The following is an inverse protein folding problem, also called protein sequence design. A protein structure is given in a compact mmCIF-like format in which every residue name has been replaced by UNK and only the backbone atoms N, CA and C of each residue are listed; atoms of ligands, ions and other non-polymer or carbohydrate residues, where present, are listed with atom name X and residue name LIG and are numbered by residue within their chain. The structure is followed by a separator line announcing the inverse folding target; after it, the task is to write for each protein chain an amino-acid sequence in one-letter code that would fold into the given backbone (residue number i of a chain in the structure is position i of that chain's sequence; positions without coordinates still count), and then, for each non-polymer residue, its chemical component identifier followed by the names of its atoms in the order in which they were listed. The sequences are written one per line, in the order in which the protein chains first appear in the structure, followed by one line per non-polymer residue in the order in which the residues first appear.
data_IF_597322182118
#
_entry.id   IF_597322182118
#
_cell.length_a   1.000
_cell.length_b   1.000
_cell.length_c   1.000
_cell.angle_alpha   90.00
_cell.angle_beta   90.00
_cell.angle_gamma   90.00
#
_symmetry.space_group_name_H-M   'P 1'
#
loop_
_entity.id
_entity.type
_entity.pdbx_description
1 polymer ?
#
# COMPACT_ATOMS: atom_id res chain seq x y z
N UNK A 1 -25.50 1.69 17.97
CA UNK A 1 -24.57 1.42 17.49
C UNK A 1 -23.29 2.40 18.38
N UNK A 2 -22.21 2.08 18.56
CA UNK A 2 -21.20 2.91 18.86
C UNK A 2 -20.18 3.76 17.60
N UNK A 3 -20.40 5.01 17.27
CA UNK A 3 -19.86 6.06 16.55
C UNK A 3 -18.28 5.38 16.25
N UNK A 4 -17.77 4.94 15.55
CA UNK A 4 -16.29 4.52 15.50
C UNK A 4 -15.60 5.34 14.26
N UNK A 5 -16.37 6.27 13.65
CA UNK A 5 -15.34 7.25 12.88
C UNK A 5 -14.40 7.68 12.98
N UNK A 6 -13.57 8.04 12.26
CA UNK A 6 -12.36 8.50 12.98
C UNK A 6 -12.09 9.84 12.15
N UNK A 7 -11.08 10.69 12.45
CA UNK A 7 -10.33 11.48 11.64
C UNK A 7 -8.74 11.51 12.07
N UNK A 8 -7.81 11.61 10.79
CA UNK A 8 -6.20 11.03 11.19
C UNK A 8 -5.93 12.18 10.03
N UNK A 9 -4.94 13.20 10.45
CA UNK A 9 -4.79 14.33 9.31
C UNK A 9 -5.45 14.85 8.51
N UNK A 10 -6.72 15.19 9.00
CA UNK A 10 -7.59 15.51 7.95
C UNK A 10 -8.32 14.59 7.19
N UNK A 11 -8.05 13.36 7.41
CA UNK A 11 -8.75 12.26 5.98
C UNK A 11 -9.29 11.48 7.12
N UNK A 12 -11.04 11.18 6.76
CA UNK A 12 -12.09 10.65 7.44
C UNK A 12 -12.10 9.67 6.79
N UNK A 13 -12.18 8.57 7.79
CA UNK A 13 -12.65 7.17 7.47
C UNK A 13 -13.65 6.96 8.45
N UNK A 14 -14.61 5.76 7.97
CA UNK A 14 -15.60 5.15 9.08
C UNK A 14 -15.51 4.40 10.30
N UNK A 15 -14.14 4.21 10.42
CA UNK A 15 -13.76 3.20 11.46
C UNK A 15 -11.82 3.35 11.20
N UNK A 16 -11.25 3.22 12.37
CA UNK A 16 -9.54 3.51 12.45
C UNK A 16 -8.82 2.26 12.11
N UNK A 17 -9.92 1.12 11.06
CA UNK A 17 -8.77 0.12 10.91
C UNK A 17 -8.44 0.56 9.89
N UNK A 18 -7.61 0.50 9.41
CA UNK A 18 -6.69 1.04 8.12
C UNK A 18 -5.39 -0.49 8.04
N UNK A 19 -5.41 -0.92 6.70
CA UNK A 19 -4.31 -1.89 6.26
C UNK A 19 -3.35 -1.49 5.78
N UNK A 20 -2.02 -1.81 6.28
CA UNK A 20 -0.93 -1.36 6.20
C UNK A 20 -0.22 -1.74 4.46
N UNK A 21 0.57 -0.91 4.29
CA UNK A 21 1.40 -0.99 2.71
C UNK A 21 2.23 -2.48 2.67
N UNK A 22 1.24 -3.33 2.27
CA UNK A 22 2.17 -4.56 2.27
C UNK A 22 0.94 -5.64 1.18
N UNK A 23 1.36 -7.23 0.51
CA UNK A 23 0.96 -7.66 -0.66
C UNK A 23 -0.62 -7.40 -0.57
N UNK A 24 -1.41 -7.53 0.50
CA UNK A 24 -3.12 -7.89 0.57
C UNK A 24 -3.25 -6.34 0.18
N UNK A 25 -2.30 -5.09 -0.14
CA UNK A 25 -3.13 -4.06 -0.26
C UNK A 25 -2.14 -3.57 -2.07
N UNK A 26 -1.85 -5.13 -2.79
CA UNK A 26 -1.16 -4.54 -3.98
C UNK A 26 -2.31 -4.75 -5.35
N UNK A 27 -3.00 -4.56 -4.88
CA UNK A 27 -4.33 -4.99 -6.06
C UNK A 27 -5.70 -4.25 -5.90
N UNK A 28 -6.52 -3.79 -6.73
CA UNK A 28 -7.88 -3.32 -6.29
C UNK A 28 -8.71 -4.44 -6.03
N UNK A 29 -8.88 -5.54 -6.30
CA UNK A 29 -10.01 -6.44 -6.22
C UNK A 29 -9.36 -6.47 -4.25
N UNK A 30 -8.12 -6.98 -4.03
CA UNK A 30 -7.99 -7.05 -2.56
C UNK A 30 -8.22 -6.25 -1.58
N UNK A 31 -8.28 -4.89 -2.21
CA UNK A 31 -8.35 -3.70 -1.59
C UNK A 31 -9.72 -3.16 -1.51
N UNK A 32 -10.80 -3.81 -2.60
CA UNK A 32 -12.32 -3.67 -2.69
C UNK A 32 -13.07 -4.70 -1.41
N UNK A 33 -12.25 -5.74 -1.42
CA UNK A 33 -12.72 -7.22 -0.60
C UNK A 33 -12.60 -6.51 0.64
N UNK A 34 -11.09 -5.82 1.18
CA UNK A 34 -11.39 -5.06 2.54
C UNK A 34 -12.47 -4.25 2.71
N UNK A 35 -12.53 -3.03 1.77
CA UNK A 35 -13.14 -2.25 2.02
C UNK A 35 -15.00 -2.79 2.33
N UNK A 36 -15.86 -4.34 1.82
CA UNK A 36 -16.34 -4.92 1.65
C UNK A 36 -16.70 -5.64 2.73
N UNK A 37 -15.32 -5.98 3.42
CA UNK A 37 -15.43 -6.71 4.79
C UNK A 37 -15.23 -5.83 6.18
N UNK A 38 -15.15 -4.10 5.70
CA UNK A 38 -15.70 -3.14 6.83
C UNK A 38 -14.25 -2.28 7.28
N UNK A 39 -13.06 -2.62 6.34
CA UNK A 39 -11.72 -1.65 6.34
C UNK A 39 -11.97 -0.33 6.27
N UNK A 40 -12.01 0.51 7.48
CA UNK A 40 -11.62 2.34 6.84
C UNK A 40 -10.93 3.00 5.98
N UNK A 41 -9.99 1.88 5.94
CA UNK A 41 -8.81 2.56 5.20
C UNK A 41 -7.74 1.57 4.44
N UNK A 42 -6.74 1.93 3.36
CA UNK A 42 -5.95 1.16 3.34
C UNK A 42 -4.88 2.35 2.99
N UNK A 43 -3.36 1.69 2.99
CA UNK A 43 -2.08 2.05 2.42
C UNK A 43 -1.29 1.28 1.29
N UNK A 44 -1.61 1.82 0.27
CA UNK A 44 -1.53 0.79 -1.04
C UNK A 44 0.18 0.51 -0.69
N UNK A 45 0.24 -0.57 -1.15
CA UNK A 45 1.40 -1.53 -1.15
C UNK A 45 2.38 -0.13 -2.24
N UNK A 46 3.89 -0.05 -1.61
CA UNK A 46 4.70 0.72 -2.19
C UNK A 46 4.63 0.57 -3.92
N UNK A 47 4.09 2.06 -4.05
CA UNK A 47 4.88 2.30 -5.62
C UNK A 47 6.47 2.61 -6.00
N UNK A 48 6.81 2.54 -7.25
CA UNK A 48 8.40 3.06 -7.35
C UNK A 48 7.90 3.47 -9.09
N UNK A 49 8.76 3.81 -9.44
CA UNK A 49 9.30 4.47 -10.87
C UNK A 49 9.49 3.13 -11.86
N UNK A 50 9.02 3.14 -12.97
CA UNK A 50 9.22 2.48 -14.07
C UNK A 50 10.86 2.99 -14.79
N UNK A 51 11.25 1.79 -15.09
CA UNK A 51 11.50 0.57 -15.06
C UNK A 51 11.72 0.14 -13.26
N UNK A 52 11.23 -0.70 -12.97
CA UNK A 52 11.53 -1.65 -11.52
C UNK A 52 12.42 -1.45 -10.98
N UNK A 53 12.75 -0.72 -10.16
CA UNK A 53 13.67 -1.82 -9.15
C UNK A 53 13.28 -2.57 -8.51
N UNK A 54 14.21 -3.37 -8.34
CA UNK A 54 13.88 -4.89 -8.55
C UNK A 54 13.67 -5.45 -6.87
N UNK A 55 12.83 -6.23 -7.33
CA UNK A 55 12.54 -6.84 -6.02
C UNK A 55 12.82 -7.92 -6.04
N UNK A 56 13.09 -8.34 -4.85
CA UNK A 56 13.35 -9.61 -4.44
C UNK A 56 12.63 -10.85 -5.20
N UNK A 57 13.62 -12.04 -6.19
CA UNK A 57 12.96 -13.33 -6.86
C UNK A 57 12.71 -14.06 -5.40
N UNK A 58 11.89 -14.79 -4.87
CA UNK A 58 11.72 -16.03 -3.79
C UNK A 58 12.84 -16.63 -3.43
N UNK A 59 12.98 -17.36 -2.04
CA UNK A 59 11.86 -17.40 -1.49
C UNK A 59 11.97 -15.83 -0.78
N UNK A 60 10.74 -15.17 -0.47
CA UNK A 60 10.46 -14.25 0.08
C UNK A 60 10.57 -13.65 1.57
N UNK A 61 10.00 -15.23 2.27
CA UNK A 61 10.79 -15.11 3.69
C UNK A 61 11.63 -16.84 4.05
N UNK A 62 12.18 -16.40 5.30
CA UNK A 62 13.04 -17.23 5.52
C UNK A 62 13.75 -17.39 7.49
N UNK A 63 13.53 -18.18 7.28
CA UNK A 63 13.89 -18.57 9.06
C UNK A 63 15.10 -17.86 9.77
N UNK A 64 14.90 -16.91 10.88
CA UNK A 64 16.08 -17.01 11.99
C UNK A 64 16.70 -18.02 12.87
N UNK A 65 17.31 -19.01 12.66
CA UNK A 65 17.78 -20.02 13.46
C UNK A 65 18.60 -19.54 14.41
N UNK A 66 18.83 -20.17 15.64
CA UNK A 66 19.49 -20.20 17.01
C UNK A 66 20.68 -21.18 16.43
N UNK A 67 21.60 -21.47 17.28
CA UNK A 67 22.82 -22.39 16.80
C UNK A 67 22.62 -23.22 17.06
N UNK A 68 21.18 -23.72 17.93
CA UNK A 68 21.13 -25.24 18.24
C UNK A 68 19.97 -26.22 17.22
N UNK A 69 19.83 -25.07 15.96
CA UNK A 69 19.07 -24.66 15.01
C UNK A 69 17.37 -25.04 15.46
N UNK A 70 16.82 -24.01 16.57
CA UNK A 70 15.86 -23.70 17.08
C UNK A 70 15.17 -22.53 16.39
N UNK A 71 14.15 -22.68 15.71
CA UNK A 71 13.10 -21.18 14.88
C UNK A 71 13.52 -20.46 16.09
N UNK A 72 13.88 -19.15 15.55
CA UNK A 72 13.83 -17.30 16.42
C UNK A 72 13.19 -17.03 16.14
N UNK A 73 12.63 -16.94 14.86
CA UNK A 73 11.88 -16.31 14.03
C UNK A 73 11.61 -16.49 12.51
N UNK A 74 10.79 -15.35 11.86
CA UNK A 74 10.47 -15.65 10.70
C UNK A 74 11.22 -14.40 9.49
N UNK A 75 11.70 -13.87 8.64
CA UNK A 75 12.19 -13.10 7.99
C UNK A 75 11.41 -12.54 7.00
N UNK A 76 10.90 -11.74 6.33
CA UNK A 76 10.68 -11.38 5.06
C UNK A 76 11.17 -10.10 4.79
N UNK A 77 11.55 -10.59 3.28
CA UNK A 77 12.45 -9.84 2.31
C UNK A 77 11.89 -9.01 1.24
N UNK A 78 10.25 -9.02 1.04
CA UNK A 78 9.17 -8.23 0.62
C UNK A 78 10.08 -6.80 0.58
N UNK A 79 9.88 -5.95 -0.66
CA UNK A 79 10.04 -4.71 -0.72
C UNK A 79 9.09 -4.06 -1.39
N UNK A 80 9.26 -3.58 -2.85
CA UNK A 80 7.78 -2.36 -3.06
C UNK A 80 6.88 -3.69 -4.22
N UNK A 81 6.24 -2.91 -4.67
CA UNK A 81 4.89 -3.71 -5.75
C UNK A 81 5.96 -4.09 -6.79
N UNK A 82 6.05 -5.23 -7.63
CA UNK A 82 6.47 -5.48 -8.34
C UNK A 82 5.35 -5.30 -10.09
N UNK A 83 4.15 -4.30 -9.64
CA UNK A 83 3.43 -4.25 -11.11
C UNK A 83 3.93 -2.78 -11.59
N UNK A 84 3.43 -2.61 -12.69
CA UNK A 84 3.85 -1.05 -13.58
C UNK A 84 3.12 -0.25 -12.45
N UNK A 85 4.05 1.40 -12.36
CA UNK A 85 3.12 2.03 -11.74
C UNK A 85 1.77 2.60 -12.45
N UNK A 86 1.42 2.52 -13.71
CA UNK A 86 0.59 3.30 -14.18
C UNK A 86 -0.82 2.01 -14.03
N UNK A 87 -0.59 0.94 -13.91
CA UNK A 87 -1.74 -0.29 -13.66
C UNK A 87 -1.99 0.00 -12.17
N UNK A 88 -1.14 0.49 -11.26
CA UNK A 88 -1.50 0.72 -9.94
C UNK A 88 -2.06 1.78 -9.69
N UNK A 89 -1.58 3.08 -10.06
CA UNK A 89 -2.27 4.24 -10.88
C UNK A 89 -3.84 4.16 -10.84
N UNK A 90 -4.32 3.19 -12.04
CA UNK A 90 -5.44 3.18 -12.04
C UNK A 90 -6.30 2.70 -11.25
N UNK A 91 -5.96 1.22 -11.14
CA UNK A 91 -6.58 0.59 -10.02
C UNK A 91 -6.72 1.49 -8.76
N UNK A 92 -5.59 2.71 -8.18
CA UNK A 92 -6.08 3.18 -7.43
C UNK A 92 -7.00 3.84 -7.71
N UNK A 93 -7.11 4.97 -8.68
CA UNK A 93 -8.47 5.82 -9.09
C UNK A 93 -9.65 5.34 -9.38
N UNK A 94 -9.72 3.98 -9.85
CA UNK A 94 -11.31 3.05 -9.84
C UNK A 94 -11.55 2.83 -8.17
N UNK A 95 -10.67 2.20 -6.94
CA UNK A 95 -10.78 2.38 -5.99
C UNK A 95 -11.30 3.62 -5.19
N UNK A 96 -10.87 4.35 -5.35
CA UNK A 96 -11.13 5.88 -5.05
C UNK A 96 -12.23 6.21 -5.30
N UNK A 97 -12.61 5.99 -6.59
CA UNK A 97 -14.08 6.78 -7.00
C UNK A 97 -15.03 5.40 -6.34
N UNK A 98 -14.66 4.06 -6.45
CA UNK A 98 -15.93 3.44 -6.13
C UNK A 98 -16.29 3.33 -3.93
N UNK A 99 -15.26 3.81 -3.63
CA UNK A 99 -14.89 4.07 -2.25
C UNK A 99 -14.62 5.20 -1.89
N UNK A 100 -15.22 6.46 -2.31
CA UNK A 100 -14.77 7.52 -1.85
C UNK A 100 -14.92 8.59 -0.32
N UNK A 101 -15.09 7.25 0.42
CA UNK A 101 -15.82 7.59 1.81
C UNK A 101 -14.49 6.65 2.65
N UNK A 102 -13.55 5.95 2.08
CA UNK A 102 -12.98 5.29 2.61
C UNK A 102 -11.49 5.88 2.30
N UNK A 103 -10.81 5.48 3.40
CA UNK A 103 -9.24 6.40 3.26
C UNK A 103 -8.16 5.63 2.45
N UNK A 104 -7.68 6.55 1.58
CA UNK A 104 -6.65 5.69 0.40
C UNK A 104 -5.28 6.35 0.57
N UNK A 105 -4.48 5.67 0.86
CA UNK A 105 -3.00 6.52 0.77
C UNK A 105 -2.30 5.55 0.09
N UNK A 106 -1.58 6.94 -0.41
CA UNK A 106 -0.05 5.98 -1.32
C UNK A 106 1.50 5.85 -0.68
N UNK A 107 1.66 4.55 -0.59
CA UNK A 107 2.97 4.28 0.10
C UNK A 107 4.51 4.71 -1.36
N UNK A 108 5.04 5.07 -1.27
CA UNK A 108 6.16 5.64 -2.13
C UNK A 108 7.06 5.11 -1.89
N UNK A 109 7.85 4.86 -3.11
CA UNK A 109 9.78 4.59 -2.67
C UNK A 109 10.28 4.87 -4.25
N UNK A 110 11.12 6.46 -4.53
CA UNK A 110 11.71 6.70 -5.64
C UNK A 110 12.82 7.24 -5.06
N UNK A 111 14.07 7.31 -6.06
CA UNK A 111 15.45 7.92 -5.68
C UNK A 111 15.07 9.35 -4.48
N UNK A 112 15.89 9.67 -3.98
CA UNK A 112 16.25 11.07 -3.00
C UNK A 112 16.50 12.63 -4.00
N UNK A 113 16.10 12.29 -5.36
CA UNK A 113 16.23 13.23 -5.89
C UNK A 113 14.81 14.34 -6.82
N UNK A 114 15.25 15.11 -6.50
CA UNK A 114 13.54 16.15 -7.07
C UNK A 114 13.13 15.47 -7.79
N UNK A 115 13.60 15.53 -8.76
CA UNK A 115 13.10 15.29 -10.28
C UNK A 115 12.40 14.00 -10.12
N UNK A 116 12.40 12.58 -9.47
CA UNK A 116 11.64 11.77 -9.12
C UNK A 116 10.34 12.14 -8.16
N UNK A 117 10.61 13.33 -7.22
CA UNK A 117 9.54 13.44 -7.09
C UNK A 117 8.23 14.34 -7.45
N UNK A 118 8.82 15.13 -7.94
CA UNK A 118 7.86 15.84 -9.18
C UNK A 118 7.61 15.64 -10.19
N UNK A 119 7.58 14.46 -10.43
CA UNK A 119 7.41 13.48 -11.53
C UNK A 119 6.35 12.61 -10.98
N UNK A 120 6.48 11.63 -9.51
CA UNK A 120 5.60 10.99 -9.88
C UNK A 120 4.50 11.81 -8.41
N UNK A 121 4.46 12.63 -7.71
CA UNK A 121 3.34 13.09 -6.76
C UNK A 121 2.53 13.60 -8.06
N UNK A 122 2.39 14.62 -8.48
CA UNK A 122 1.47 14.85 -9.49
C UNK A 122 0.26 13.69 -9.75
N UNK A 123 1.04 12.34 -10.75
CA UNK A 123 0.56 11.09 -10.66
C UNK A 123 -0.20 10.12 -9.90
N UNK A 124 0.16 10.55 -8.16
CA UNK A 124 -0.60 10.12 -7.38
C UNK A 124 -1.92 10.69 -7.02
N UNK A 125 -1.56 12.32 -6.96
CA UNK A 125 -2.82 12.98 -6.33
C UNK A 125 -4.16 12.80 -7.81
N UNK A 126 -3.48 12.70 -8.91
CA UNK A 126 -4.83 12.98 -9.77
C UNK A 126 -5.27 11.37 -9.75
N UNK A 127 -4.84 10.52 -9.07
CA UNK A 127 -5.87 9.16 -8.60
C UNK A 127 -6.43 9.49 -7.62
N UNK A 128 -6.93 10.49 -6.82
CA UNK A 128 -7.49 11.43 -5.91
C UNK A 128 -7.39 10.51 -4.40
N UNK A 129 -6.04 9.73 -4.24
CA UNK A 129 -5.76 9.35 -2.98
C UNK A 129 -5.73 10.89 -2.11
N UNK A 130 -6.05 10.51 -0.98
CA UNK A 130 -6.32 11.15 0.65
C UNK A 130 -5.02 11.49 0.96
N UNK A 131 -3.85 10.87 0.43
CA UNK A 131 -2.36 11.52 0.97
C UNK A 131 -1.73 10.34 0.65
#
# INVERSE_FOLDING_TARGET
MADISSRFLGISSPNPFWLASAPPTDKEINVTRAFEAGWGGVVWKTLGEDPHVVNVNGPRYSTLMAQDRRVMGLNNIELITDRPLRTNLEEMTRVKKAWPDRALIASLMVPCVEESWKRILPMVEDTGADG
#
